data_IF_597987617313
#
_entry.id   IF_597987617313
#
_cell.length_a   1.000
_cell.length_b   1.000
_cell.length_c   1.000
_cell.angle_alpha   90.00
_cell.angle_beta   90.00
_cell.angle_gamma   90.00
#
_symmetry.space_group_name_H-M   'P 1'
#
loop_
_entity.id
_entity.type
_entity.pdbx_description
1 polymer ?
#
# COMPACT_ATOMS: atom_id res chain seq x y z
N UNK A 1 -0.15 13.31 -1.34
CA UNK A 1 0.24 12.33 -0.32
C UNK A 1 -0.65 12.29 1.43
N UNK A 2 -1.27 11.40 1.78
CA UNK A 2 -1.94 10.71 2.54
C UNK A 2 -1.63 11.32 3.79
N UNK A 3 -2.08 11.57 4.80
CA UNK A 3 -1.56 11.85 6.39
C UNK A 3 -1.44 10.52 6.69
N UNK A 4 -2.65 8.98 6.07
CA UNK A 4 -1.86 7.96 6.34
C UNK A 4 -0.19 7.76 6.50
N UNK A 5 0.01 7.97 5.10
CA UNK A 5 1.32 7.43 4.52
C UNK A 5 2.67 8.10 5.72
N UNK A 6 2.57 9.11 5.87
CA UNK A 6 3.44 9.60 6.69
C UNK A 6 3.28 9.05 8.29
N UNK A 7 2.36 9.03 8.75
CA UNK A 7 1.86 8.19 10.51
C UNK A 7 2.67 7.44 10.20
N UNK A 8 2.33 6.18 9.12
CA UNK A 8 3.16 4.54 9.42
C UNK A 8 4.79 4.27 8.85
N UNK A 9 5.27 5.57 8.36
CA UNK A 9 7.03 5.77 8.11
C UNK A 9 7.19 6.53 9.40
N UNK A 10 6.52 7.47 10.12
CA UNK A 10 7.00 7.76 11.69
C UNK A 10 6.91 6.79 12.60
N UNK A 11 6.20 5.90 12.60
CA UNK A 11 5.98 4.52 13.58
C UNK A 11 6.89 3.48 12.82
N UNK A 12 7.48 3.27 11.91
CA UNK A 12 8.38 2.08 11.36
C UNK A 12 10.26 2.85 11.76
N UNK A 13 10.42 4.33 11.58
CA UNK A 13 11.63 5.15 11.89
C UNK A 13 11.54 4.71 13.49
N UNK A 14 10.55 5.35 14.47
CA UNK A 14 10.81 4.99 16.02
C UNK A 14 10.90 3.89 16.38
N UNK A 15 10.02 2.84 15.94
CA UNK A 15 10.44 0.92 16.09
C UNK A 15 12.17 0.57 15.86
N UNK A 16 12.51 1.21 14.41
CA UNK A 16 13.78 0.72 14.59
C UNK A 16 14.87 1.34 15.17
N UNK A 17 14.83 2.47 15.16
CA UNK A 17 15.52 3.45 16.38
C UNK A 17 15.42 3.06 18.15
N UNK A 18 14.24 2.82 18.75
CA UNK A 18 14.13 1.74 19.70
C UNK A 18 14.65 0.51 19.88
N UNK A 19 14.41 -0.26 18.77
CA UNK A 19 14.66 -1.76 18.56
C UNK A 19 16.86 -1.82 18.64
N UNK A 20 17.49 -0.99 17.88
CA UNK A 20 18.95 -0.41 17.84
C UNK A 20 18.83 -0.58 19.44
N UNK A 21 18.38 0.83 20.07
CA UNK A 21 18.95 0.97 21.38
C UNK A 21 18.64 0.25 21.88
N UNK A 22 17.96 -0.60 22.38
CA UNK A 22 17.11 -2.08 23.18
C UNK A 22 18.53 -3.14 22.84
N UNK A 23 18.85 -3.15 21.47
CA UNK A 23 19.78 -4.61 20.72
C UNK A 23 21.30 -3.62 21.20
N UNK A 24 21.85 -2.88 21.45
CA UNK A 24 23.16 -2.21 21.89
C UNK A 24 22.95 -2.58 23.21
N UNK A 25 22.20 -1.92 24.16
CA UNK A 25 22.16 -2.08 25.28
C UNK A 25 22.04 -3.94 26.07
N UNK A 26 21.52 -4.65 25.38
CA UNK A 26 21.10 -6.07 25.61
C UNK A 26 22.76 -6.36 25.26
N UNK A 27 23.15 -6.06 24.16
CA UNK A 27 24.96 -6.71 23.62
C UNK A 27 25.68 -6.29 24.97
N UNK A 28 25.53 -4.51 25.22
CA UNK A 28 26.73 -4.62 26.32
C UNK A 28 26.97 -4.95 27.89
N UNK A 29 25.09 -5.40 27.97
CA UNK A 29 25.04 -5.96 29.42
C UNK A 29 25.21 -7.59 29.47
N UNK A 30 25.43 -8.10 28.20
CA UNK A 30 25.87 -9.29 28.01
C UNK A 30 27.87 -9.15 28.25
N UNK A 31 28.19 -8.16 27.51
CA UNK A 31 29.45 -8.31 27.26
C UNK A 31 30.12 -8.25 29.08
N UNK A 32 29.22 -6.96 29.78
CA UNK A 32 29.87 -7.00 31.56
C UNK A 32 29.81 -8.30 31.90
N UNK A 33 28.40 -8.94 31.97
CA UNK A 33 28.21 -10.27 32.54
C UNK A 33 29.02 -10.83 32.52
N UNK A 34 29.86 -11.22 31.06
CA UNK A 34 30.87 -12.01 30.54
C UNK A 34 32.30 -11.96 31.70
N UNK A 35 32.77 -10.61 31.49
CA UNK A 35 33.91 -10.05 32.19
C UNK A 35 33.47 -9.76 33.76
N UNK A 36 32.53 -10.12 34.23
CA UNK A 36 32.12 -10.02 36.11
C UNK A 36 32.43 -11.97 36.70
N UNK A 37 31.61 -12.69 35.34
CA UNK A 37 31.60 -14.14 35.87
C UNK A 37 33.24 -14.16 36.05
N UNK A 38 33.96 -13.86 34.39
CA UNK A 38 35.27 -14.24 34.66
C UNK A 38 36.57 -13.88 36.15
N UNK A 39 36.43 -12.30 35.94
CA UNK A 39 36.70 -11.59 37.74
C UNK A 39 36.36 -12.80 38.97
N UNK A 40 35.10 -13.11 38.77
CA UNK A 40 34.55 -14.23 40.14
C UNK A 40 35.36 -15.59 40.19
N UNK A 41 35.16 -15.86 38.71
CA UNK A 41 36.31 -17.41 38.39
C UNK A 41 37.67 -17.20 39.16
N UNK A 42 38.19 -16.00 39.00
CA UNK A 42 39.34 -15.38 39.18
C UNK A 42 39.31 -15.28 40.37
N UNK A 43 39.26 -14.47 41.58
CA UNK A 43 38.72 -13.91 43.01
C UNK A 43 38.63 -14.94 43.52
N UNK A 44 38.02 -16.48 43.28
CA UNK A 44 37.64 -17.54 44.22
C UNK A 44 38.93 -18.75 44.06
N UNK A 45 39.82 -18.59 42.63
CA UNK A 45 40.64 -19.67 43.10
C UNK A 45 41.78 -18.82 43.74
N UNK A 46 42.29 -17.26 43.95
CA UNK A 46 42.97 -16.61 44.38
C UNK A 46 42.47 -17.18 46.02
N UNK A 47 41.63 -17.11 46.17
CA UNK A 47 40.51 -17.25 48.02
C UNK A 47 40.98 -18.64 48.26
N UNK A 48 40.70 -19.75 47.38
CA UNK A 48 40.99 -21.13 47.66
C UNK A 48 42.95 -21.35 48.12
N UNK A 49 43.39 -20.79 46.95
CA UNK A 49 44.60 -20.87 46.78
C UNK A 49 45.52 -20.75 48.15
N UNK A 50 44.62 -19.26 48.50
CA UNK A 50 45.30 -18.88 49.95
C UNK A 50 44.84 -19.36 51.06
N UNK A 51 43.57 -19.76 51.17
CA UNK A 51 43.41 -21.31 51.85
C UNK A 51 43.81 -22.57 52.34
N UNK A 52 44.19 -22.75 51.07
CA UNK A 52 45.66 -24.06 50.73
C UNK A 52 46.74 -23.46 51.39
N UNK A 53 47.52 -22.40 51.56
CA UNK A 53 48.79 -22.08 51.69
C UNK A 53 48.69 -21.82 52.90
N UNK A 54 47.04 -21.32 53.97
CA UNK A 54 47.03 -21.05 55.57
C UNK A 54 47.41 -22.56 56.06
N UNK A 55 46.22 -23.55 55.00
CA UNK A 55 45.85 -25.00 55.91
C UNK A 55 47.43 -25.60 55.74
N UNK A 56 48.22 -25.26 54.77
CA UNK A 56 49.81 -26.08 54.75
C UNK A 56 50.62 -25.33 55.45
N UNK A 57 50.56 -24.44 56.43
CA UNK A 57 51.32 -23.84 57.19
C UNK A 57 52.17 -24.78 58.25
N UNK A 58 52.94 -26.32 57.66
CA UNK A 58 53.35 -26.86 59.06
C UNK A 58 54.59 -26.08 60.12
N UNK A 59 54.51 -26.74 61.12
CA UNK A 59 55.19 -26.02 61.77
C UNK A 59 56.54 -27.19 62.04
N UNK A 60 57.97 -26.98 61.86
CA UNK A 60 59.20 -27.53 61.99
C UNK A 60 59.26 -27.32 63.11
N UNK A 61 59.46 -28.35 63.84
CA UNK A 61 59.89 -28.59 65.57
C UNK A 61 61.11 -29.35 66.02
N UNK A 62 62.03 -28.92 65.14
CA UNK A 62 63.54 -29.04 65.30
C UNK A 62 64.76 -27.84 65.31
N UNK A 63 64.16 -26.94 66.25
CA UNK A 63 65.37 -25.19 66.37
C UNK A 63 65.51 -25.52 67.56
N UNK A 64 66.73 -24.98 68.19
CA UNK A 64 66.69 -24.01 69.54
C UNK A 64 65.56 -23.12 69.81
N UNK A 65 65.11 -23.00 71.03
CA UNK A 65 63.96 -22.78 72.07
C UNK A 65 63.76 -20.92 71.36
N UNK A 66 64.60 -20.10 70.94
CA UNK A 66 64.04 -19.02 70.64
C UNK A 66 64.48 -18.34 69.29
N UNK A 67 64.95 -19.42 68.52
CA UNK A 67 64.36 -19.40 67.11
C UNK A 67 63.75 -19.41 66.28
N UNK A 68 62.84 -20.65 67.26
CA UNK A 68 61.79 -21.12 67.29
C UNK A 68 60.50 -20.10 67.36
N UNK A 69 60.80 -19.85 68.77
CA UNK A 69 59.66 -18.88 69.05
C UNK A 69 59.58 -17.44 67.97
N UNK A 70 60.51 -17.16 67.54
CA UNK A 70 60.59 -16.06 66.57
C UNK A 70 59.91 -16.60 65.36
N UNK A 71 59.88 -17.58 65.08
CA UNK A 71 59.39 -18.45 63.66
C UNK A 71 58.27 -18.20 63.85
N UNK A 72 57.79 -18.97 65.07
CA UNK A 72 55.98 -18.54 65.62
C UNK A 72 55.63 -17.44 65.14
N UNK A 73 56.06 -16.50 65.93
CA UNK A 73 55.59 -15.24 66.25
C UNK A 73 55.46 -14.53 64.58
N UNK A 74 56.67 -14.68 63.91
CA UNK A 74 56.67 -14.47 62.01
C UNK A 74 54.98 -15.25 61.71
N UNK A 75 55.33 -17.00 62.00
CA UNK A 75 54.11 -17.51 61.00
C UNK A 75 53.28 -16.67 61.83
N UNK A 76 52.65 -16.88 62.68
CA UNK A 76 51.22 -16.20 63.36
C UNK A 76 51.26 -14.95 62.74
N UNK A 77 51.86 -13.59 63.03
CA UNK A 77 51.80 -12.72 61.99
C UNK A 77 51.31 -12.53 60.25
N UNK A 78 51.59 -14.10 59.82
CA UNK A 78 51.42 -14.15 58.40
C UNK A 78 50.17 -14.63 58.39
N UNK A 79 49.92 -15.64 59.18
CA UNK A 79 48.46 -15.97 58.85
C UNK A 79 47.36 -14.81 59.32
N UNK A 80 47.67 -13.96 60.22
CA UNK A 80 46.79 -13.00 60.66
C UNK A 80 46.55 -12.17 59.28
N UNK A 81 47.49 -11.65 58.85
CA UNK A 81 48.02 -10.94 57.65
C UNK A 81 47.13 -11.70 56.10
N UNK A 82 47.18 -12.96 55.93
CA UNK A 82 46.68 -13.87 55.43
C UNK A 82 44.84 -13.97 55.61
N UNK A 83 44.60 -14.04 57.07
CA UNK A 83 43.54 -13.89 57.19
C UNK A 83 42.41 -12.44 57.04
N UNK A 84 43.55 -11.37 57.08
CA UNK A 84 42.76 -10.00 56.65
C UNK A 84 42.72 -9.77 55.36
N UNK A 85 43.21 -10.36 54.09
CA UNK A 85 43.43 -10.72 53.12
C UNK A 85 42.38 -10.84 52.03
N UNK A 86 41.83 -12.66 53.18
CA UNK A 86 41.28 -13.52 53.16
C UNK A 86 39.43 -12.46 52.98
N UNK A 87 39.46 -12.27 54.04
CA UNK A 87 38.63 -11.40 54.67
C UNK A 87 38.07 -9.85 54.00
N UNK A 88 39.09 -9.26 53.26
CA UNK A 88 38.74 -8.20 52.01
C UNK A 88 38.59 -8.70 50.74
N UNK A 89 39.29 -10.09 50.37
CA UNK A 89 38.86 -10.47 49.24
C UNK A 89 37.26 -11.18 49.25
N UNK A 90 36.71 -11.51 50.59
CA UNK A 90 35.26 -11.97 50.72
C UNK A 90 34.44 -10.94 50.32
N UNK A 91 34.78 -9.59 50.95
CA UNK A 91 33.79 -8.50 50.95
C UNK A 91 34.04 -8.09 49.82
N UNK A 92 34.86 -8.10 49.00
CA UNK A 92 34.93 -7.70 47.35
C UNK A 92 33.94 -9.00 46.26
N UNK A 93 34.20 -9.97 47.21
CA UNK A 93 33.87 -10.89 46.21
C UNK A 93 31.63 -10.57 46.13
N UNK A 94 31.65 -10.43 47.74
CA UNK A 94 29.61 -9.96 48.09
C UNK A 94 29.21 -9.14 47.06
N UNK A 95 30.32 -7.98 46.91
CA UNK A 95 29.80 -7.08 45.99
C UNK A 95 29.66 -7.35 44.46
N UNK A 96 31.03 -8.38 44.11
CA UNK A 96 30.72 -8.19 43.21
C UNK A 96 29.67 -9.26 42.06
N UNK A 97 29.01 -10.31 43.12
CA UNK A 97 28.19 -10.96 42.83
C UNK A 97 27.25 -10.60 42.91
N UNK A 98 26.70 -9.38 43.82
CA UNK A 98 25.44 -8.17 43.80
C UNK A 98 25.45 -7.74 42.50
N UNK A 99 26.29 -7.08 42.30
CA UNK A 99 26.73 -6.55 41.01
C UNK A 99 25.93 -7.73 39.35
N UNK A 100 26.96 -8.84 39.77
CA UNK A 100 26.37 -9.76 38.36
C UNK A 100 24.73 -10.14 38.44
N UNK A 101 24.46 -10.15 39.56
CA UNK A 101 22.80 -10.55 39.88
C UNK A 101 22.00 -9.63 39.19
N UNK A 102 22.55 -7.69 40.07
CA UNK A 102 21.89 -6.97 39.23
C UNK A 102 21.78 -6.74 37.81
N UNK A 103 23.21 -6.74 36.73
CA UNK A 103 23.08 -7.21 35.72
C UNK A 103 23.11 -8.08 34.72
N UNK A 104 22.41 -9.68 35.21
CA UNK A 104 21.91 -10.22 35.06
C UNK A 104 20.05 -10.19 34.82
N UNK A 105 19.90 -9.48 36.17
CA UNK A 105 18.19 -9.54 36.23
C UNK A 105 17.90 -8.14 34.75
N UNK A 106 18.68 -7.42 34.69
CA UNK A 106 18.81 -5.86 33.69
C UNK A 106 19.01 -6.86 32.36
N UNK A 107 19.52 -7.56 31.92
CA UNK A 107 19.99 -8.04 30.73
C UNK A 107 18.74 -9.39 30.32
N UNK A 108 17.98 -9.89 31.32
CA UNK A 108 17.22 -10.59 30.96
C UNK A 108 15.57 -9.18 30.51
N UNK A 109 15.65 -8.26 31.31
CA UNK A 109 15.26 -7.65 31.00
C UNK A 109 14.67 -6.63 29.51
N UNK A 110 16.18 -6.27 29.54
CA UNK A 110 16.66 -6.16 27.95
C UNK A 110 16.33 -6.71 26.82
N UNK A 111 16.64 -8.17 27.60
CA UNK A 111 16.56 -8.70 26.26
C UNK A 111 15.15 -9.67 25.52
N UNK A 112 14.14 -9.59 26.84
CA UNK A 112 12.71 -9.86 26.28
C UNK A 112 12.03 -8.81 26.07
N UNK A 113 12.41 -7.38 26.18
CA UNK A 113 12.04 -6.34 25.53
C UNK A 113 12.46 -6.43 24.15
N UNK A 114 13.65 -6.28 23.81
CA UNK A 114 13.98 -6.43 22.72
C UNK A 114 13.23 -7.49 21.61
N UNK A 115 13.36 -8.68 22.24
CA UNK A 115 12.55 -9.71 21.44
C UNK A 115 10.81 -9.54 21.37
N UNK A 116 10.36 -8.76 22.30
CA UNK A 116 8.80 -8.54 22.11
C UNK A 116 9.06 -7.63 20.94
N UNK A 117 9.80 -6.29 20.79
CA UNK A 117 9.29 -5.36 19.58
C UNK A 117 10.11 -5.94 18.86
N UNK A 118 11.20 -6.76 18.74
CA UNK A 118 11.14 -7.20 17.22
C UNK A 118 10.43 -8.05 16.52
N UNK A 119 9.84 -9.29 17.62
CA UNK A 119 8.22 -9.48 17.09
C UNK A 119 7.02 -8.67 16.85
N UNK A 120 6.66 -7.84 17.01
CA UNK A 120 5.98 -6.75 17.00
C UNK A 120 6.08 -5.44 15.57
N UNK A 121 7.27 -5.94 15.82
CA UNK A 121 7.67 -4.95 14.51
C UNK A 121 7.29 -5.89 12.85
N UNK A 122 7.91 -6.86 13.53
CA UNK A 122 7.74 -8.31 12.15
C UNK A 122 6.45 -7.94 11.88
N UNK A 123 4.99 -8.56 12.81
CA UNK A 123 3.85 -9.19 12.51
C UNK A 123 3.49 -7.83 12.32
N UNK A 124 3.65 -6.12 12.62
CA UNK A 124 3.22 -5.41 11.49
C UNK A 124 3.58 -4.54 10.56
N UNK A 125 4.52 -5.09 10.30
CA UNK A 125 5.25 -5.47 8.48
C UNK A 125 4.22 -6.16 7.46
N UNK A 126 3.90 -7.63 8.53
CA UNK A 126 2.70 -8.69 7.69
C UNK A 126 1.59 -7.84 7.28
N UNK A 127 1.05 -7.47 8.55
CA UNK A 127 0.06 -6.38 8.52
C UNK A 127 -0.12 -5.49 7.53
N UNK A 128 0.79 -5.02 7.37
CA UNK A 128 0.87 -3.90 6.22
C UNK A 128 0.86 -4.29 4.97
N UNK A 129 2.03 -5.57 4.62
CA UNK A 129 1.88 -5.97 3.49
C UNK A 129 0.66 -6.39 3.27
N UNK A 130 0.29 -6.74 3.63
CA UNK A 130 -1.30 -7.91 3.40
C UNK A 130 -2.25 -6.45 3.22
N UNK A 131 -2.01 -5.42 3.74
CA UNK A 131 -3.19 -4.20 3.97
C UNK A 131 -2.91 -3.96 1.98
N UNK A 132 -1.59 -3.67 1.79
CA UNK A 132 -0.97 -2.93 0.79
C UNK A 132 -1.96 -4.25 -0.57
N UNK A 133 -1.75 -5.12 -0.37
CA UNK A 133 -1.97 -6.35 -1.52
C UNK A 133 -3.48 -6.14 -1.68
N UNK A 134 -3.87 -5.99 -0.67
CA UNK A 134 -5.63 -5.84 -0.95
C UNK A 134 -6.15 -4.75 -1.47
N UNK A 135 -5.19 -3.64 -1.14
CA UNK A 135 -5.54 -2.20 -1.77
C UNK A 135 -5.32 -2.07 -3.15
N UNK A 136 -4.17 -3.02 -3.63
CA UNK A 136 -3.57 -2.98 -4.71
C UNK A 136 -4.84 -3.83 -5.68
N UNK A 137 -5.22 -4.98 -5.28
CA UNK A 137 -6.06 -5.80 -5.60
C UNK A 137 -7.27 -5.01 -6.02
N UNK A 138 -7.86 -4.36 -5.14
CA UNK A 138 -8.99 -3.41 -5.51
C UNK A 138 -9.14 -2.40 -6.24
N UNK A 139 -7.67 -1.85 -6.25
CA UNK A 139 -7.47 -0.76 -6.91
C UNK A 139 -7.68 -1.33 -9.05
N UNK A 140 -6.33 -2.67 -9.04
CA UNK A 140 -6.90 -3.01 -10.02
C UNK A 140 -8.38 -3.18 -10.82
N UNK A 141 -8.85 -3.94 -9.69
CA UNK A 141 -10.23 -3.87 -9.94
C UNK A 141 -11.21 -2.85 -10.38
N UNK A 142 -10.78 -2.32 -9.51
CA UNK A 142 -12.00 -0.45 -9.65
C UNK A 142 -11.21 -0.05 -11.01
N UNK A 143 -10.08 -0.35 -11.50
CA UNK A 143 -9.12 0.23 -12.81
C UNK A 143 -10.09 -0.57 -14.29
N UNK A 144 -10.13 -1.87 -13.76
CA UNK A 144 -10.54 -2.32 -14.94
C UNK A 144 -11.85 -2.53 -15.05
N UNK A 145 -13.12 -2.19 -14.17
CA UNK A 145 -14.12 -1.40 -13.43
C UNK A 145 -14.49 -0.30 -15.00
N UNK A 146 -13.94 0.82 -14.55
CA UNK A 146 -13.61 2.14 -15.19
C UNK A 146 -13.50 1.91 -16.56
N UNK A 147 -12.43 1.10 -17.19
CA UNK A 147 -11.91 1.28 -18.35
C UNK A 147 -12.97 0.52 -18.98
N UNK A 148 -13.68 -0.84 -18.37
CA UNK A 148 -14.90 -1.38 -19.21
C UNK A 148 -15.89 -0.35 -19.57
N UNK A 149 -16.46 0.47 -18.39
CA UNK A 149 -17.50 1.91 -18.51
C UNK A 149 -17.18 2.72 -19.77
N UNK A 150 -15.89 3.13 -19.83
CA UNK A 150 -15.51 4.29 -21.00
C UNK A 150 -15.38 3.43 -21.73
N UNK A 151 -15.36 1.70 -22.29
CA UNK A 151 -14.90 1.00 -23.25
C UNK A 151 -16.85 1.23 -23.78
N UNK A 152 -17.39 0.73 -23.17
CA UNK A 152 -18.68 0.55 -23.36
C UNK A 152 -19.66 2.25 -23.90
N UNK A 153 -19.34 2.77 -23.10
CA UNK A 153 -19.72 4.19 -23.47
C UNK A 153 -19.40 4.99 -24.97
N UNK A 154 -17.93 4.65 -25.24
CA UNK A 154 -17.03 4.78 -26.69
C UNK A 154 -17.82 3.96 -27.49
N UNK A 155 -18.13 2.92 -27.72
CA UNK A 155 -19.03 2.20 -28.52
C UNK A 155 -20.49 2.62 -28.57
N UNK A 156 -20.79 2.77 -27.62
CA UNK A 156 -22.25 3.49 -27.63
C UNK A 156 -22.43 4.39 -29.13
N UNK A 157 -21.51 5.32 -27.82
CA UNK A 157 -21.26 6.96 -29.52
C UNK A 157 -20.90 6.33 -30.63
N UNK A 158 -19.81 5.47 -31.03
CA UNK A 158 -19.35 5.24 -32.14
C UNK A 158 -20.93 4.18 -33.02
N UNK A 159 -21.67 3.42 -32.22
CA UNK A 159 -22.30 2.79 -32.96
C UNK A 159 -23.76 3.88 -33.22
N UNK A 160 -23.43 4.67 -32.49
CA UNK A 160 -25.00 5.95 -33.11
C UNK A 160 -24.48 7.10 -33.67
N UNK A 161 -23.37 7.22 -34.15
CA UNK A 161 -22.61 7.72 -34.92
C UNK A 161 -22.58 7.47 -36.35
N UNK A 162 -22.25 5.76 -36.20
CA UNK A 162 -22.28 5.20 -37.53
C UNK A 162 -23.64 4.88 -38.21
N UNK A 163 -25.13 4.76 -36.97
CA UNK A 163 -26.47 4.88 -37.43
C UNK A 163 -26.82 6.16 -38.36
N UNK A 164 -26.37 7.12 -37.67
CA UNK A 164 -26.31 8.85 -38.04
C UNK A 164 -25.93 9.15 -39.73
N UNK A 165 -24.87 8.35 -39.58
CA UNK A 165 -23.63 8.37 -41.20
C UNK A 165 -24.81 7.55 -42.05
N UNK A 166 -24.97 6.49 -42.09
CA UNK A 166 -26.06 5.74 -42.60
C UNK A 166 -27.57 6.25 -42.94
N UNK A 167 -27.97 7.02 -42.14
CA UNK A 167 -29.26 7.73 -42.36
C UNK A 167 -29.22 8.93 -42.90
N UNK A 168 -27.94 9.43 -43.10
CA UNK A 168 -27.45 10.55 -43.71
C UNK A 168 -27.73 10.45 -45.11
N UNK A 169 -26.96 9.09 -45.36
CA UNK A 169 -27.12 8.56 -46.65
C UNK A 169 -28.35 8.34 -47.66
N UNK A 170 -29.25 7.35 -46.76
CA UNK A 170 -30.65 7.47 -47.24
C UNK A 170 -31.38 8.49 -47.25
N UNK A 171 -30.83 9.76 -46.34
CA UNK A 171 -32.13 10.71 -46.87
C UNK A 171 -31.26 11.35 -48.47
N UNK A 172 -30.27 11.04 -48.26
CA UNK A 172 -30.02 12.03 -49.55
C UNK A 172 -29.65 10.72 -50.91
N UNK A 173 -30.34 9.97 -50.71
CA UNK A 173 -31.13 9.14 -51.76
C UNK A 173 -32.32 9.28 -51.53
N UNK A 174 -33.23 9.30 -51.08
CA UNK A 174 -34.47 10.07 -50.94
C UNK A 174 -34.41 11.11 -51.22
N UNK A 175 -33.84 12.67 -51.30
CA UNK A 175 -33.49 14.08 -51.88
C UNK A 175 -33.11 13.87 -53.31
N UNK A 176 -32.60 12.84 -54.01
CA UNK A 176 -32.46 12.59 -55.50
C UNK A 176 -33.11 11.28 -55.61
N UNK A 177 -34.22 10.66 -55.08
CA UNK A 177 -34.80 10.34 -56.01
C UNK A 177 -36.61 11.11 -56.07
N UNK A 178 -36.19 12.13 -55.09
CA UNK A 178 -37.71 12.97 -54.94
C UNK A 178 -37.37 14.20 -55.90
N UNK A 179 -35.87 14.88 -56.62
CA UNK A 179 -35.56 15.18 -57.58
C UNK A 179 -36.21 14.67 -58.87
N UNK A 180 -36.10 13.21 -58.67
CA UNK A 180 -36.26 12.68 -60.33
C UNK A 180 -37.66 12.49 -60.10
N UNK A 181 -38.19 12.61 -59.27
CA UNK A 181 -39.58 12.38 -59.85
C UNK A 181 -40.61 13.54 -60.84
N UNK A 182 -39.77 14.81 -60.49
CA UNK A 182 -39.80 15.74 -61.59
C UNK A 182 -40.95 16.57 -61.30
N UNK A 183 -41.91 16.36 -60.23
CA UNK A 183 -42.75 16.73 -59.41
C UNK A 183 -42.81 18.62 -60.12
N UNK A 184 -43.63 18.91 -61.42
CA UNK A 184 -43.60 20.09 -61.86
C UNK A 184 -44.81 20.48 -61.32
N UNK A 185 -44.26 21.87 -60.28
CA UNK A 185 -44.99 22.34 -59.57
C UNK A 185 -45.79 24.04 -59.58
N UNK A 186 -45.54 23.79 -60.94
CA UNK A 186 -46.14 25.04 -61.88
C UNK A 186 -46.91 24.61 -62.79
N UNK A 187 -47.34 23.77 -63.31
CA UNK A 187 -49.03 23.11 -64.05
C UNK A 187 -49.97 22.82 -63.27
N UNK A 188 -50.94 23.62 -63.53
CA UNK A 188 -52.31 23.44 -63.38
C UNK A 188 -52.98 22.07 -63.80
N UNK A 189 -52.75 20.64 -63.28
CA UNK A 189 -53.28 19.59 -63.92
C UNK A 189 -54.44 19.09 -63.91
N UNK A 190 -55.32 19.25 -65.09
CA UNK A 190 -56.50 18.10 -65.07
C UNK A 190 -56.46 16.58 -64.42
N UNK A 191 -56.46 16.26 -64.11
CA UNK A 191 -56.69 15.13 -63.05
C UNK A 191 -55.69 13.79 -64.09
N UNK A 192 -54.52 14.14 -64.31
CA UNK A 192 -53.91 13.12 -64.87
C UNK A 192 -53.37 12.44 -63.82
N UNK A 193 -53.99 11.32 -63.94
CA UNK A 193 -53.64 9.89 -63.03
C UNK A 193 -51.94 9.62 -62.90
N UNK A 194 -51.03 9.65 -63.65
CA UNK A 194 -49.90 9.95 -63.64
C UNK A 194 -49.42 10.57 -62.64
N UNK A 195 -49.40 11.54 -63.08
CA UNK A 195 -49.11 12.84 -62.24
C UNK A 195 -49.77 12.80 -60.84
N UNK A 196 -50.46 12.33 -60.64
CA UNK A 196 -51.24 12.02 -59.23
C UNK A 196 -50.49 11.04 -58.23
N UNK A 197 -49.96 10.34 -59.34
CA UNK A 197 -49.43 9.01 -58.14
C UNK A 197 -47.59 9.26 -58.18
N UNK A 198 -47.24 9.97 -59.27
CA UNK A 198 -45.56 10.83 -58.84
C UNK A 198 -45.86 11.88 -57.23
N UNK A 199 -47.12 12.71 -57.42
CA UNK A 199 -47.27 13.46 -56.49
C UNK A 199 -47.54 12.73 -55.17
N UNK A 200 -47.81 11.76 -54.88
CA UNK A 200 -48.34 10.99 -53.97
C UNK A 200 -47.41 10.21 -53.32
N UNK A 201 -46.38 9.80 -54.22
CA UNK A 201 -44.68 9.71 -54.07
C UNK A 201 -44.27 10.24 -53.34
N UNK A 202 -43.86 11.27 -53.83
CA UNK A 202 -43.07 12.86 -53.66
C UNK A 202 -43.47 12.87 -51.80
N UNK A 203 -45.19 13.11 -51.83
CA UNK A 203 -45.03 13.31 -50.24
C UNK A 203 -44.98 12.17 -49.31
N UNK A 204 -45.03 10.99 -49.88
CA UNK A 204 -44.69 9.53 -48.70
C UNK A 204 -43.01 9.85 -48.74
N UNK A 205 -42.38 10.15 -49.60
CA UNK A 205 -41.19 10.50 -49.75
C UNK A 205 -40.23 11.38 -48.59
N UNK A 206 -40.71 12.76 -48.65
CA UNK A 206 -40.54 13.56 -48.10
C UNK A 206 -41.13 13.20 -46.27
N UNK A 207 -42.06 12.68 -46.18
CA UNK A 207 -42.89 12.17 -44.75
C UNK A 207 -41.57 11.21 -43.96
N UNK A 208 -41.17 10.42 -44.77
CA UNK A 208 -40.10 9.56 -44.73
C UNK A 208 -38.97 10.21 -44.27
N UNK A 209 -38.37 11.07 -45.12
CA UNK A 209 -37.46 11.95 -45.01
C UNK A 209 -37.25 13.04 -43.00
N UNK A 210 -38.71 13.65 -43.20
CA UNK A 210 -38.45 14.01 -42.13
C UNK A 210 -38.45 12.91 -40.53
N UNK A 211 -39.53 12.18 -41.13
CA UNK A 211 -38.98 10.78 -39.71
C UNK A 211 -37.50 10.59 -39.50
N UNK A 212 -36.72 10.17 -40.49
CA UNK A 212 -35.79 9.87 -40.32
C UNK A 212 -34.70 11.37 -39.72
N UNK A 213 -34.89 12.57 -40.36
CA UNK A 213 -33.99 13.54 -39.91
C UNK A 213 -34.68 13.56 -38.02
N UNK A 214 -35.94 13.61 -37.49
CA UNK A 214 -36.22 14.01 -36.48
C UNK A 214 -35.82 12.83 -35.06
N UNK A 215 -35.73 11.25 -36.04
CA UNK A 215 -35.59 10.09 -35.06
C UNK A 215 -34.07 10.35 -34.87
N UNK A 216 -33.02 10.60 -36.09
CA UNK A 216 -31.40 10.65 -35.94
C UNK A 216 -30.66 11.77 -35.61
N UNK A 217 -31.76 13.06 -35.42
CA UNK A 217 -31.01 14.49 -35.02
C UNK A 217 -30.30 15.17 -36.19
N UNK A 218 -30.37 14.56 -37.45
CA UNK A 218 -30.10 14.68 -38.57
C UNK A 218 -29.51 16.56 -39.07
N UNK A 219 -28.63 16.96 -40.02
CA UNK A 219 -28.16 18.54 -39.81
C UNK A 219 -29.62 19.42 -40.18
N UNK A 220 -29.69 20.32 -40.22
CA UNK A 220 -30.78 21.63 -40.26
C UNK A 220 -30.77 21.54 -41.51
N UNK A 221 -29.65 21.45 -42.99
CA UNK A 221 -29.82 21.51 -44.36
C UNK A 221 -31.12 19.65 -44.24
N UNK A 222 -31.01 19.16 -44.17
CA UNK A 222 -32.21 18.01 -44.63
C UNK A 222 -33.43 18.87 -44.15
N UNK A 223 -33.37 19.61 -42.90
CA UNK A 223 -34.99 19.64 -42.19
C UNK A 223 -35.14 21.10 -43.59
N UNK A 224 -34.58 21.50 -44.03
CA UNK A 224 -34.72 22.75 -44.73
C UNK A 224 -35.57 22.80 -46.22
N UNK A 225 -34.54 21.57 -46.99
CA UNK A 225 -35.31 20.47 -48.23
C UNK A 225 -36.66 19.73 -48.06
N UNK A 226 -36.88 19.40 -46.43
CA UNK A 226 -38.30 19.20 -46.40
C UNK A 226 -39.18 20.06 -46.42
N UNK A 227 -39.16 21.28 -45.43
CA UNK A 227 -40.13 22.28 -45.22
C UNK A 227 -40.52 22.73 -46.75
N UNK A 228 -39.18 23.31 -46.93
CA UNK A 228 -39.45 24.01 -48.72
C UNK A 228 -40.27 23.35 -49.81
N UNK A 229 -39.92 22.27 -49.54
CA UNK A 229 -40.67 21.41 -50.63
C UNK A 229 -42.17 20.39 -50.17
N UNK A 230 -42.19 20.48 -49.24
CA UNK A 230 -43.78 20.17 -48.25
C UNK A 230 -44.33 21.56 -48.94
N UNK A 231 -44.11 22.56 -48.16
CA UNK A 231 -44.59 24.05 -48.13
C UNK A 231 -45.22 24.52 -49.78
N UNK A 232 -44.17 23.84 -50.44
CA UNK A 232 -44.83 23.99 -51.83
C UNK A 232 -45.68 23.08 -52.76
N UNK A 233 -45.62 21.81 -52.24
CA UNK A 233 -46.53 20.59 -52.46
C UNK A 233 -48.15 20.98 -52.07
N UNK A 234 -47.87 21.61 -50.65
CA UNK A 234 -49.10 21.74 -50.14
C UNK A 234 -49.54 22.96 -50.65
N UNK A 235 -49.41 24.07 -51.00
CA UNK A 235 -49.66 25.03 -51.93
C UNK A 235 -50.66 24.65 -53.09
N UNK A 236 -50.22 23.74 -53.37
CA UNK A 236 -50.93 22.71 -55.16
C UNK A 236 -51.43 22.24 -54.85
N UNK A 237 -51.82 20.98 -53.62
CA UNK A 237 -52.66 20.34 -53.65
C UNK A 237 -54.07 20.98 -53.85
N UNK A 238 -54.07 22.68 -53.59
CA UNK A 238 -55.22 22.97 -53.48
C UNK A 238 -55.57 23.52 -55.00
N UNK A 239 -54.48 22.96 -55.79
CA UNK A 239 -54.77 23.41 -57.15
C UNK A 239 -55.06 22.41 -58.07
N UNK A 240 -54.66 20.66 -57.59
CA UNK A 240 -54.55 19.36 -58.30
C UNK A 240 -55.77 19.04 -58.28
N UNK A 241 -56.35 18.88 -59.70
CA UNK A 241 -57.68 18.43 -59.80
C UNK A 241 -58.53 19.24 -59.85
N UNK A 242 -58.45 20.16 -60.29
CA UNK A 242 -59.69 21.11 -60.41
C UNK A 242 -60.28 21.09 -61.70
N UNK A 243 -61.26 20.75 -61.77
CA UNK A 243 -62.33 20.46 -63.04
C UNK A 243 -62.69 21.85 -63.04
N UNK A 244 -61.94 22.39 -64.91
CA UNK A 244 -62.68 23.51 -65.06
C UNK A 244 -63.42 23.25 -66.01
#
# INVERSE_FOLDING_TARGET
>A
MDKQTTVLSTLLASTLLITGYLGYHNYSASIQLSEASETITTLNKVIDDLTDEMANMNYVKTMDDETYESQVDAADKKLVEKALEIEELSALLAVTNAKLAKAEKSAKTYRSRYFSEKNSAKNAKLAMNQKLEKEKVALEKQNQQALASQMSELEGEYSKQAQKAETEKRVDELMTDFADLRVDLDIVNKCDRKYLERYGEAKSMLNHMRTYIQQYELSQEYYFFVISNDAQLTRKTREICIEG
#
